data_IF_476028420513
#
_entry.id   IF_476028420513
#
_cell.length_a   1.000
_cell.length_b   1.000
_cell.length_c   1.000
_cell.angle_alpha   90.00
_cell.angle_beta   90.00
_cell.angle_gamma   90.00
#
_symmetry.space_group_name_H-M   'P 1'
#
loop_
_entity.id
_entity.type
_entity.pdbx_description
1 polymer ?
#
# COMPACT_ATOMS: atom_id res chain seq x y z
N UNK A 1 -4.82 -14.34 7.14
CA UNK A 1 -3.65 -13.18 7.92
C UNK A 1 -2.63 -12.85 6.96
N UNK A 2 -2.38 -11.22 7.21
CA UNK A 2 -1.19 -11.11 6.45
C UNK A 2 -0.07 -10.34 7.05
N UNK A 3 1.06 -10.13 6.97
CA UNK A 3 2.20 -10.17 7.56
C UNK A 3 3.26 -9.21 6.30
N UNK A 4 3.27 -8.39 7.48
CA UNK A 4 4.62 -7.28 6.63
C UNK A 4 6.00 -7.45 7.73
N UNK A 5 7.04 -7.72 7.20
CA UNK A 5 8.67 -7.90 7.77
C UNK A 5 9.39 -7.07 6.79
N UNK A 6 9.96 -5.89 8.16
CA UNK A 6 10.93 -4.88 7.71
C UNK A 6 12.12 -5.42 8.38
N UNK A 7 13.44 -5.25 7.10
CA UNK A 7 14.67 -5.50 7.90
C UNK A 7 15.53 -4.06 7.82
N UNK A 8 15.58 -2.87 8.55
CA UNK A 8 16.35 -2.21 8.49
C UNK A 8 17.86 -2.15 8.98
N UNK A 9 18.59 -1.36 8.14
CA UNK A 9 20.12 -1.70 8.21
C UNK A 9 20.86 -2.92 8.47
N UNK A 10 19.79 -4.22 8.05
CA UNK A 10 20.41 -5.35 8.20
C UNK A 10 21.41 -6.22 7.24
N UNK A 11 21.51 -5.60 5.77
CA UNK A 11 21.91 -5.92 4.96
C UNK A 11 23.29 -4.33 4.39
N UNK A 12 23.95 -4.26 4.46
CA UNK A 12 25.23 -3.38 3.98
C UNK A 12 24.61 -2.94 2.47
N UNK A 13 24.16 -3.48 1.70
CA UNK A 13 23.78 -2.77 0.50
C UNK A 13 22.25 -2.73 0.25
N UNK A 14 21.52 -2.82 1.08
CA UNK A 14 19.88 -2.85 1.18
C UNK A 14 19.39 -2.01 2.18
N UNK A 15 19.64 -0.63 2.63
CA UNK A 15 19.15 -0.08 4.01
C UNK A 15 17.71 -0.97 4.10
N UNK A 16 16.79 -0.98 3.52
CA UNK A 16 15.73 -1.19 3.34
C UNK A 16 15.32 -2.50 3.02
N UNK A 17 14.78 -3.30 3.66
CA UNK A 17 13.85 -4.72 2.66
C UNK A 17 12.86 -4.54 3.28
N UNK A 18 11.70 -4.94 2.53
CA UNK A 18 10.33 -5.10 3.19
C UNK A 18 9.79 -6.31 2.47
N UNK A 19 9.43 -7.49 3.51
CA UNK A 19 8.50 -8.47 2.96
C UNK A 19 6.58 -8.64 3.25
N UNK A 20 6.03 -8.24 2.10
CA UNK A 20 4.06 -8.46 2.58
C UNK A 20 3.73 -9.84 2.06
N UNK A 21 3.30 -10.54 3.01
CA UNK A 21 2.45 -11.70 2.40
C UNK A 21 0.76 -10.93 2.64
N UNK A 22 0.10 -11.68 1.39
CA UNK A 22 -1.39 -11.23 1.69
C UNK A 22 -2.02 -12.22 1.46
N UNK A 23 -3.01 -12.60 2.64
CA UNK A 23 -4.12 -13.76 2.57
C UNK A 23 -5.21 -13.06 2.00
N UNK A 24 -6.02 -13.40 1.09
CA UNK A 24 -7.16 -12.68 0.48
C UNK A 24 -8.23 -13.85 0.33
N UNK A 25 -9.26 -14.10 -0.13
CA UNK A 25 -10.23 -14.84 -0.82
C UNK A 25 -10.03 -14.94 -2.31
N UNK A 26 -10.40 -15.93 -2.06
CA UNK A 26 -9.56 -16.86 -3.61
C UNK A 26 -10.43 -16.22 -4.60
N UNK A 27 -12.12 -15.93 -4.60
CA UNK A 27 -12.64 -15.01 -5.54
C UNK A 27 -12.37 -13.67 -5.73
N UNK A 28 -11.72 -12.82 -5.34
CA UNK A 28 -10.88 -12.03 -4.97
C UNK A 28 -9.66 -11.67 -6.23
N UNK A 29 -10.10 -11.45 -7.42
CA UNK A 29 -9.19 -11.74 -8.97
C UNK A 29 -7.95 -10.49 -8.35
N UNK A 30 -6.85 -10.50 -8.64
CA UNK A 30 -5.63 -9.49 -9.05
C UNK A 30 -4.56 -10.12 -9.62
N UNK A 31 -4.24 -8.55 -10.16
CA UNK A 31 -2.64 -8.81 -11.60
C UNK A 31 -1.16 -8.83 -10.81
N UNK A 32 -0.64 -9.62 -10.75
CA UNK A 32 0.63 -9.85 -10.96
C UNK A 32 1.55 -8.35 -10.34
N UNK A 33 2.68 -8.86 -9.51
CA UNK A 33 3.52 -7.45 -9.95
C UNK A 33 4.19 -7.07 -11.08
N UNK A 34 3.58 -5.44 -11.87
CA UNK A 34 3.89 -5.34 -12.94
C UNK A 34 4.32 -3.38 -12.38
N UNK A 35 5.18 -2.99 -13.38
CA UNK A 35 5.24 -1.22 -13.36
C UNK A 35 3.79 -0.43 -13.89
N UNK A 36 3.24 0.11 -12.70
CA UNK A 36 2.08 0.89 -13.10
C UNK A 36 2.32 2.77 -13.52
N UNK A 37 1.80 2.91 -14.73
CA UNK A 37 1.87 4.46 -15.00
C UNK A 37 0.44 5.25 -14.24
N UNK A 38 0.76 5.16 -12.64
CA UNK A 38 -0.38 5.57 -11.49
C UNK A 38 0.40 7.28 -11.63
N UNK A 39 -0.09 8.08 -10.61
CA UNK A 39 0.76 9.65 -10.41
C UNK A 39 2.42 9.53 -10.65
N UNK A 40 2.98 8.52 -10.00
CA UNK A 40 4.28 8.27 -10.06
C UNK A 40 4.82 6.97 -10.42
N UNK A 41 5.70 6.57 -11.81
CA UNK A 41 6.02 5.16 -11.55
C UNK A 41 6.13 4.06 -10.86
N UNK A 42 4.98 3.08 -10.68
CA UNK A 42 5.30 2.40 -9.56
C UNK A 42 4.74 0.50 -10.01
N UNK A 43 6.05 -0.20 -8.93
CA UNK A 43 5.81 -1.62 -9.20
C UNK A 43 4.60 -1.80 -8.02
N UNK A 44 4.18 -2.88 -8.46
CA UNK A 44 3.03 -2.98 -7.68
C UNK A 44 2.16 -3.98 -8.13
N UNK A 45 1.72 -5.27 -7.36
CA UNK A 45 0.29 -5.80 -8.01
C UNK A 45 -0.94 -4.61 -8.30
N UNK A 46 -2.20 -5.17 -8.89
CA UNK A 46 -3.43 -4.56 -8.90
C UNK A 46 -4.19 -5.74 -8.18
N UNK A 47 -5.85 -4.93 -7.16
CA UNK A 47 -6.72 -5.74 -7.21
C UNK A 47 -7.69 -5.16 -8.59
N UNK A 48 -7.64 -6.65 -9.24
CA UNK A 48 -8.61 -6.25 -10.24
C UNK A 48 -10.49 -5.77 -9.82
N UNK A 49 -10.82 -5.82 -8.54
CA UNK A 49 -12.16 -5.63 -8.14
C UNK A 49 -11.72 -4.13 -7.89
N UNK A 50 -10.95 -4.01 -7.08
CA UNK A 50 -11.51 -2.13 -6.23
C UNK A 50 -10.34 -1.13 -6.94
N UNK A 51 -9.19 -1.54 -7.90
CA UNK A 51 -8.39 -0.94 -8.64
C UNK A 51 -7.40 -0.42 -7.75
N UNK A 52 -6.89 -0.87 -6.52
CA UNK A 52 -5.81 -0.43 -5.51
C UNK A 52 -4.76 -1.19 -5.37
N UNK A 53 -4.09 -1.14 -4.59
CA UNK A 53 -2.88 -2.01 -4.36
C UNK A 53 -3.09 -2.29 -3.06
N UNK A 54 -2.47 -3.47 -2.23
CA UNK A 54 -2.01 -3.22 -0.92
C UNK A 54 -0.41 -3.81 -0.70
N UNK A 55 0.59 -3.60 -1.65
CA UNK A 55 1.92 -3.01 -1.61
C UNK A 55 2.43 -2.46 -2.95
N UNK A 56 3.40 -1.61 -2.69
CA UNK A 56 4.48 -1.00 -3.41
C UNK A 56 5.64 -0.14 -3.38
N UNK A 57 6.26 -0.12 -4.08
CA UNK A 57 7.13 0.94 -4.50
C UNK A 57 7.71 1.97 -5.81
N UNK A 58 7.44 3.14 -4.91
CA UNK A 58 7.49 4.20 -6.36
C UNK A 58 8.89 4.72 -7.27
N UNK A 59 9.48 5.04 -8.07
CA UNK A 59 10.55 5.63 -8.62
C UNK A 59 11.27 6.61 -7.90
N UNK A 60 10.51 7.29 -6.84
CA UNK A 60 10.95 7.94 -5.79
C UNK A 60 11.84 7.46 -4.50
N UNK A 61 11.18 5.97 -4.85
CA UNK A 61 11.55 5.33 -3.77
C UNK A 61 10.42 5.33 -2.47
N UNK A 62 9.16 5.62 -2.17
CA UNK A 62 8.49 5.52 -1.53
C UNK A 62 8.14 3.71 -1.32
N UNK A 63 7.68 3.46 -0.33
CA UNK A 63 7.07 2.05 0.13
C UNK A 63 5.97 2.07 0.89
N UNK A 64 4.74 1.70 0.30
CA UNK A 64 3.78 1.84 0.71
C UNK A 64 2.69 0.31 0.89
N UNK A 65 2.59 -0.22 1.81
CA UNK A 65 2.39 -1.58 2.09
C UNK A 65 1.22 -1.40 3.27
N UNK A 66 -0.07 -2.35 3.00
CA UNK A 66 -1.70 -2.64 4.15
C UNK A 66 -1.73 -3.77 4.81
N UNK A 67 -1.78 -3.62 5.61
CA UNK A 67 -2.60 -5.23 6.79
C UNK A 67 -3.31 -5.63 7.01
N UNK A 68 -4.10 -6.21 7.12
CA UNK A 68 -5.65 -6.07 7.68
C UNK A 68 -5.69 -6.25 9.62
N UNK A 69 -6.56 -4.87 9.64
CA UNK A 69 -6.93 -4.44 11.07
C UNK A 69 -8.46 -5.04 10.64
N UNK A 70 -8.52 -5.64 11.92
CA UNK A 70 -9.89 -6.14 12.43
C UNK A 70 -10.46 -5.20 13.16
N UNK A 71 -11.65 -4.81 13.05
CA UNK A 71 -13.06 -3.47 14.33
C UNK A 71 -13.95 -4.36 14.29
N UNK A 72 -14.41 -3.88 15.34
CA UNK A 72 -15.32 -4.51 15.87
C UNK A 72 -16.91 -3.89 15.06
N UNK A 73 -16.53 -3.02 14.11
CA UNK A 73 -17.84 -2.55 13.72
C UNK A 73 -17.05 -2.83 12.03
N UNK A 74 -17.81 -3.88 11.44
CA UNK A 74 -17.98 -4.46 10.16
C UNK A 74 -16.98 -3.16 8.86
N UNK A 75 -16.70 -3.29 7.77
CA UNK A 75 -16.25 -2.54 6.60
C UNK A 75 -17.22 -1.08 6.74
N UNK A 76 -17.12 -0.25 7.03
CA UNK A 76 -17.63 1.17 7.29
C UNK A 76 -17.11 2.26 6.40
N UNK A 77 -16.39 1.64 4.99
CA UNK A 77 -15.89 2.73 4.22
C UNK A 77 -16.26 2.36 2.85
N UNK A 78 -16.45 3.19 2.10
CA UNK A 78 -17.06 3.28 0.42
C UNK A 78 -16.27 3.08 -0.01
N UNK A 79 -14.92 3.65 0.49
CA UNK A 79 -13.77 3.42 -0.14
C UNK A 79 -12.86 2.60 -0.35
N UNK A 80 -11.88 1.87 -0.79
CA UNK A 80 -11.64 0.56 -1.03
C UNK A 80 -9.54 0.78 0.00
N UNK A 81 -9.81 0.07 0.88
CA UNK A 81 -8.41 0.62 1.56
C UNK A 81 -6.85 0.27 0.71
N UNK A 82 -7.16 -0.07 -0.39
CA UNK A 82 -5.98 -0.32 -1.06
C UNK A 82 -5.90 0.96 -2.28
N UNK A 83 -6.81 1.69 -1.68
CA UNK A 83 -6.58 2.83 -3.11
C UNK A 83 -5.97 4.26 -1.96
N UNK A 84 -6.07 4.25 -0.66
CA UNK A 84 -5.24 4.40 0.23
C UNK A 84 -4.22 4.53 -0.11
N UNK A 85 -3.13 2.99 -0.11
CA UNK A 85 -2.13 2.65 -0.84
C UNK A 85 -1.15 3.52 -2.27
N UNK A 86 -2.57 3.39 -3.31
CA UNK A 86 -1.82 4.01 -4.38
C UNK A 86 -1.60 5.51 -4.18
N UNK A 87 -2.65 6.29 -3.18
CA UNK A 87 -2.71 7.59 -3.02
C UNK A 87 -1.06 8.07 -2.40
N UNK A 88 -0.67 7.37 -1.68
CA UNK A 88 0.40 7.23 -1.00
C UNK A 88 1.82 6.44 -2.04
N UNK A 89 1.87 5.99 -2.99
CA UNK A 89 2.53 5.64 -3.84
C UNK A 89 2.64 6.28 -5.20
N UNK A 90 1.35 7.68 -4.79
CA UNK A 90 1.70 8.95 -5.80
C UNK A 90 2.15 9.81 -5.16
N UNK A 91 3.15 9.78 -4.11
CA UNK A 91 3.70 10.90 -3.24
C UNK A 91 4.97 10.83 -3.38
N UNK A 92 6.34 11.86 -3.64
CA UNK A 92 7.54 11.77 -3.32
C UNK A 92 8.48 11.42 -2.42
N UNK A 93 8.07 11.39 -0.82
CA UNK A 93 8.43 10.68 0.31
C UNK A 93 7.28 10.29 1.26
N UNK A 94 8.15 9.45 1.98
CA UNK A 94 7.40 8.47 3.08
C UNK A 94 6.42 9.82 3.76
N UNK A 95 7.11 11.05 4.35
CA UNK A 95 6.52 11.99 4.80
C UNK A 95 5.69 12.30 4.40
N UNK A 96 5.65 13.17 2.91
CA UNK A 96 4.62 13.62 2.13
C UNK A 96 3.18 12.45 1.89
N UNK A 97 3.76 11.34 1.84
CA UNK A 97 2.64 9.89 1.81
C UNK A 97 1.95 10.05 3.16
N UNK A 98 2.88 10.06 4.69
CA UNK A 98 1.97 10.81 5.76
C UNK A 98 1.17 10.85 6.08
N UNK A 99 1.63 12.91 5.21
CA UNK A 99 0.83 14.08 6.02
C UNK A 99 -0.31 13.63 5.12
N UNK A 100 -0.33 13.14 3.93
CA UNK A 100 -1.55 13.14 2.74
C UNK A 100 -2.84 12.43 3.29
N UNK A 101 -2.19 11.43 4.10
CA UNK A 101 -3.17 10.63 4.97
C UNK A 101 -4.02 11.61 5.93
N UNK A 102 -2.80 11.44 6.97
CA UNK A 102 -2.89 12.82 7.64
C UNK A 102 -4.79 13.43 7.41
N UNK A 103 -4.11 14.36 6.36
CA UNK A 103 -4.87 15.38 5.93
C UNK A 103 -6.64 14.84 5.31
N UNK A 104 -6.38 13.53 4.93
CA UNK A 104 -7.63 13.00 4.54
C UNK A 104 -8.57 12.81 5.43
N UNK A 105 -7.75 12.14 6.33
CA UNK A 105 -8.39 12.09 8.00
C UNK A 105 -8.95 12.94 8.61
N UNK A 106 -8.50 14.35 8.92
CA UNK A 106 -8.76 15.10 9.01
C UNK A 106 -10.23 15.98 8.71
N UNK A 107 -9.63 15.84 7.17
CA UNK A 107 -11.26 16.60 6.38
C UNK A 107 -12.05 15.97 6.40
N UNK A 108 -12.35 14.23 7.03
CA UNK A 108 -13.67 13.26 6.69
C UNK A 108 -14.00 13.39 8.73
N UNK A 109 -13.48 13.93 9.07
CA UNK A 109 -14.20 14.05 10.92
C UNK A 109 -15.03 15.40 11.42
#
# INVERSE_FOLDING_TARGET
MCTLAVAWRAFADRPVVAVGTREESFDRPSEPPAVREWDNRTVAPLDARAGGTWIGANEDGVFAAITNRWTDGGPAGERSRGLLVRDALGRTSAEAAARAIEDELETRS
#
